data_IF_827721731804
#
_entry.id   IF_827721731804
#
_cell.length_a   1.000
_cell.length_b   1.000
_cell.length_c   1.000
_cell.angle_alpha   90.00
_cell.angle_beta   90.00
_cell.angle_gamma   90.00
#
_symmetry.space_group_name_H-M   'P 1'
#
loop_
_entity.id
_entity.type
_entity.pdbx_description
1 polymer ?
#
# COMPACT_ATOMS: atom_id res chain seq x y z
N UNK A 1 -28.13 -11.67 48.02
CA UNK A 1 -28.57 -9.79 48.43
C UNK A 1 -29.47 -10.48 49.52
N UNK A 2 -29.73 -10.03 50.59
CA UNK A 2 -30.18 -10.10 52.09
C UNK A 2 -31.16 -8.92 52.22
N UNK A 3 -31.85 -8.72 53.46
CA UNK A 3 -32.91 -7.68 53.73
C UNK A 3 -31.35 -6.29 54.48
N UNK A 4 -30.62 -7.19 55.09
CA UNK A 4 -29.64 -6.21 55.75
C UNK A 4 -28.90 -5.10 55.03
N UNK A 5 -28.36 -6.10 53.60
CA UNK A 5 -27.56 -4.91 52.16
C UNK A 5 -28.75 -4.36 52.00
N UNK A 6 -30.35 -4.22 51.59
CA UNK A 6 -30.63 -3.04 51.60
C UNK A 6 -31.61 -2.06 52.28
N UNK A 7 -31.56 -2.13 53.64
CA UNK A 7 -31.32 -1.18 54.66
C UNK A 7 -30.32 -0.65 54.73
N UNK A 8 -29.24 -1.05 54.57
CA UNK A 8 -27.73 -0.34 54.54
C UNK A 8 -27.91 0.74 53.14
N UNK A 9 -28.36 0.05 51.83
CA UNK A 9 -28.20 0.87 51.30
C UNK A 9 -29.40 2.24 50.79
N UNK A 10 -29.92 2.25 51.74
CA UNK A 10 -31.03 3.48 51.86
C UNK A 10 -30.64 4.59 53.34
N UNK A 11 -29.72 3.48 54.13
CA UNK A 11 -29.28 4.23 55.33
C UNK A 11 -27.67 4.43 55.23
N UNK A 12 -26.82 4.31 54.61
CA UNK A 12 -24.90 4.48 54.62
C UNK A 12 -25.38 5.10 52.89
N UNK A 13 -23.81 5.93 53.18
CA UNK A 13 -24.02 7.06 52.13
C UNK A 13 -23.56 6.15 50.69
N UNK A 14 -23.91 6.51 49.89
CA UNK A 14 -23.22 5.59 48.36
C UNK A 14 -22.26 6.25 47.95
N UNK A 15 -21.08 5.33 48.46
CA UNK A 15 -19.71 5.27 47.86
C UNK A 15 -19.97 5.43 46.23
N UNK A 16 -20.27 6.01 45.61
CA UNK A 16 -20.57 5.92 43.97
C UNK A 16 -18.92 6.66 42.96
N UNK A 17 -18.42 7.45 43.69
CA UNK A 17 -16.82 7.61 43.09
C UNK A 17 -16.04 6.62 43.34
N UNK A 18 -16.06 6.20 44.69
CA UNK A 18 -15.01 5.24 44.76
C UNK A 18 -15.36 4.20 44.09
N UNK A 19 -16.41 3.64 43.91
CA UNK A 19 -16.79 2.14 42.74
C UNK A 19 -16.57 2.90 41.10
N UNK A 20 -16.44 4.16 40.68
CA UNK A 20 -16.15 4.52 39.62
C UNK A 20 -14.77 4.39 39.50
N UNK A 21 -13.82 4.46 40.65
CA UNK A 21 -12.64 4.98 40.46
C UNK A 21 -12.02 3.51 40.52
N UNK A 22 -12.52 2.65 41.12
CA UNK A 22 -11.97 0.93 41.30
C UNK A 22 -12.22 0.63 39.81
N UNK A 23 -13.71 0.86 39.11
CA UNK A 23 -14.10 0.51 37.86
C UNK A 23 -12.64 1.10 36.54
N UNK A 24 -12.25 2.20 36.90
CA UNK A 24 -11.22 3.06 36.41
C UNK A 24 -10.16 2.24 36.19
N UNK A 25 -9.42 1.96 37.13
CA UNK A 25 -8.44 1.32 37.66
C UNK A 25 -8.41 0.35 36.51
N UNK A 26 -9.22 -0.72 36.67
CA UNK A 26 -9.37 -1.89 36.05
C UNK A 26 -9.64 -1.63 34.63
N UNK A 27 -9.11 -0.28 33.71
CA UNK A 27 -9.57 -0.08 32.87
C UNK A 27 -10.91 0.05 31.70
N UNK A 28 -12.11 -0.22 32.63
CA UNK A 28 -13.25 0.49 31.97
C UNK A 28 -13.42 1.48 31.94
N UNK A 29 -13.90 1.79 30.50
CA UNK A 29 -13.82 3.24 29.88
C UNK A 29 -15.27 3.46 29.31
N UNK A 30 -16.03 2.65 28.91
CA UNK A 30 -17.39 2.65 28.47
C UNK A 30 -18.56 2.67 29.58
N UNK A 31 -19.11 3.43 30.49
CA UNK A 31 -20.10 3.34 31.59
C UNK A 31 -21.81 3.73 30.81
N UNK A 32 -22.85 2.66 30.64
CA UNK A 32 -24.14 2.75 30.45
C UNK A 32 -25.06 3.31 31.66
N UNK A 33 -25.50 4.39 32.00
CA UNK A 33 -26.35 4.89 32.88
C UNK A 33 -28.09 4.20 32.29
N UNK A 34 -28.37 3.45 33.25
CA UNK A 34 -30.02 3.17 32.88
C UNK A 34 -30.65 4.20 33.54
N UNK A 35 -31.20 4.80 33.29
CA UNK A 35 -32.39 5.54 34.11
C UNK A 35 -33.30 6.30 33.31
N UNK A 36 -34.50 7.01 33.31
CA UNK A 36 -35.51 7.39 32.86
C UNK A 36 -35.19 8.91 32.30
N UNK A 37 -34.16 9.20 33.13
CA UNK A 37 -33.59 10.62 32.46
C UNK A 37 -31.80 10.93 33.18
N UNK A 38 -31.18 11.01 32.60
CA UNK A 38 -29.38 11.00 33.13
C UNK A 38 -29.00 11.82 34.49
N UNK A 39 -28.35 11.52 35.18
CA UNK A 39 -28.08 11.67 36.55
C UNK A 39 -26.79 11.68 36.95
N UNK A 40 -26.64 10.95 36.81
CA UNK A 40 -25.23 10.51 36.93
C UNK A 40 -23.98 11.03 35.58
N UNK A 41 -24.88 11.19 34.57
CA UNK A 41 -23.82 10.88 32.94
C UNK A 41 -22.49 11.80 33.52
N UNK A 42 -22.79 13.45 34.14
CA UNK A 42 -22.10 14.12 34.44
C UNK A 42 -20.50 13.87 35.29
N UNK A 43 -21.26 13.17 36.19
CA UNK A 43 -20.01 12.79 37.24
C UNK A 43 -19.48 11.46 36.54
N UNK A 44 -19.54 10.44 35.95
CA UNK A 44 -19.09 9.95 35.12
C UNK A 44 -18.18 10.58 34.13
N UNK A 45 -18.68 11.42 33.41
CA UNK A 45 -17.51 12.35 32.33
C UNK A 45 -16.92 13.10 33.06
N UNK A 46 -16.68 13.60 33.93
CA UNK A 46 -15.70 14.02 35.27
C UNK A 46 -14.27 13.24 35.75
N UNK A 47 -15.29 12.09 36.49
CA UNK A 47 -14.22 10.65 36.11
C UNK A 47 -13.61 10.48 35.60
N UNK A 48 -13.93 10.33 34.16
CA UNK A 48 -13.17 9.32 32.83
C UNK A 48 -12.06 10.49 32.56
N UNK A 49 -12.46 12.15 32.56
CA UNK A 49 -11.47 13.10 32.10
C UNK A 49 -10.13 13.34 33.37
N UNK A 50 -10.54 12.67 34.26
CA UNK A 50 -9.10 13.00 35.65
C UNK A 50 -8.80 11.75 35.32
N UNK A 51 -8.79 10.81 34.53
CA UNK A 51 -7.67 9.50 33.77
C UNK A 51 -6.76 10.04 32.88
N UNK A 52 -6.96 11.29 32.37
CA UNK A 52 -6.22 11.81 31.44
C UNK A 52 -6.27 11.05 29.78
N UNK A 53 -7.00 10.18 29.56
CA UNK A 53 -7.08 8.98 28.86
C UNK A 53 -8.40 9.02 27.87
N UNK A 54 -8.56 10.12 27.05
CA UNK A 54 -9.88 10.19 26.32
C UNK A 54 -10.40 9.33 25.30
N UNK A 55 -9.66 8.93 24.75
CA UNK A 55 -9.47 8.07 23.49
C UNK A 55 -9.99 6.72 23.55
N UNK A 56 -11.40 6.47 23.27
CA UNK A 56 -12.48 5.39 23.24
C UNK A 56 -12.87 5.28 24.57
N UNK A 57 -13.26 6.55 25.27
CA UNK A 57 -14.02 6.42 26.90
C UNK A 57 -15.59 7.20 26.27
N UNK A 58 -16.78 6.85 27.04
CA UNK A 58 -17.98 6.86 26.53
C UNK A 58 -18.93 7.07 28.01
N UNK A 59 -19.28 7.75 28.42
CA UNK A 59 -21.11 7.57 29.18
C UNK A 59 -21.85 7.51 28.41
N UNK A 60 -22.99 6.20 27.90
CA UNK A 60 -23.26 6.11 27.43
C UNK A 60 -25.12 6.20 28.20
N UNK A 61 -26.13 7.42 27.95
CA UNK A 61 -27.74 7.12 28.52
C UNK A 61 -28.77 7.01 27.71
N UNK A 62 -29.28 5.56 28.26
CA UNK A 62 -30.56 5.46 27.63
C UNK A 62 -32.28 5.81 27.74
N UNK A 63 -32.70 6.69 28.61
CA UNK A 63 -33.62 7.17 28.09
C UNK A 63 -33.54 8.63 28.59
N UNK A 64 -33.86 10.33 28.33
CA UNK A 64 -34.66 11.32 28.88
C UNK A 64 -35.80 11.49 28.49
N UNK A 65 -36.09 12.29 29.83
CA UNK A 65 -37.68 12.96 29.78
C UNK A 65 -37.51 13.84 28.67
N UNK A 66 -39.01 14.00 27.96
CA UNK A 66 -39.38 14.98 26.92
C UNK A 66 -38.75 14.66 25.53
N UNK A 67 -38.09 13.44 25.68
CA UNK A 67 -38.13 12.54 24.41
C UNK A 67 -38.34 11.23 23.79
N UNK A 68 -38.34 11.06 23.03
CA UNK A 68 -38.88 9.35 22.75
C UNK A 68 -38.18 8.12 23.05
N UNK A 69 -38.61 7.15 23.60
CA UNK A 69 -37.89 6.31 24.48
C UNK A 69 -37.15 5.34 23.68
N UNK A 70 -37.98 5.15 22.29
CA UNK A 70 -37.14 4.25 21.40
C UNK A 70 -36.04 4.59 20.40
N UNK A 71 -35.98 6.16 20.22
CA UNK A 71 -35.20 6.91 19.80
C UNK A 71 -33.37 6.77 20.65
N UNK A 72 -34.12 7.00 21.92
CA UNK A 72 -33.32 7.10 22.87
C UNK A 72 -32.45 5.69 23.08
N UNK A 73 -33.12 4.90 22.77
CA UNK A 73 -32.67 3.86 23.59
C UNK A 73 -31.79 3.00 21.63
N UNK A 74 -32.39 3.30 20.41
CA UNK A 74 -31.48 2.91 19.30
C UNK A 74 -30.29 4.05 19.29
N UNK A 75 -30.08 5.04 19.73
CA UNK A 75 -28.78 6.30 20.11
C UNK A 75 -27.84 5.46 20.64
N UNK A 76 -28.55 4.95 22.11
CA UNK A 76 -27.75 4.06 22.96
C UNK A 76 -26.87 3.18 22.48
N UNK A 77 -27.50 2.51 21.56
CA UNK A 77 -26.89 0.90 21.09
C UNK A 77 -25.88 1.00 20.20
N UNK A 78 -26.67 2.51 19.02
CA UNK A 78 -25.77 2.94 18.29
C UNK A 78 -24.01 3.61 18.83
N UNK A 79 -24.12 4.41 19.74
CA UNK A 79 -23.32 4.81 20.74
C UNK A 79 -22.19 3.66 21.13
N UNK A 80 -23.15 2.48 21.72
CA UNK A 80 -22.61 1.49 22.05
C UNK A 80 -21.75 0.98 21.09
N UNK A 81 -22.11 0.41 19.94
CA UNK A 81 -21.34 -0.29 19.02
C UNK A 81 -20.33 1.06 18.47
N UNK A 82 -20.17 1.92 18.03
CA UNK A 82 -18.86 2.52 17.74
C UNK A 82 -18.12 2.62 18.61
N UNK A 83 -18.43 2.47 19.94
CA UNK A 83 -17.20 2.18 21.12
C UNK A 83 -16.70 0.75 21.37
N UNK A 84 -17.26 -0.15 20.52
CA UNK A 84 -16.68 -1.43 20.46
C UNK A 84 -17.71 -2.75 20.86
N UNK A 85 -18.82 -1.92 21.18
CA UNK A 85 -19.65 -2.90 22.33
C UNK A 85 -21.02 -3.46 21.41
N UNK A 86 -21.18 -3.92 20.22
CA UNK A 86 -22.08 -4.11 19.70
C UNK A 86 -23.10 -5.45 20.27
N UNK A 87 -24.74 -5.28 20.42
CA UNK A 87 -25.11 -6.34 20.87
C UNK A 87 -25.40 -7.24 19.53
N UNK A 88 -25.64 -8.27 20.03
CA UNK A 88 -26.22 -9.68 19.71
C UNK A 88 -27.64 -9.10 18.24
N UNK A 89 -26.96 -8.37 17.35
CA UNK A 89 -28.27 -8.12 16.35
C UNK A 89 -29.28 -9.14 16.01
N UNK A 90 -28.94 -10.73 15.70
CA UNK A 90 -29.84 -11.74 15.89
C UNK A 90 -31.02 -11.44 17.09
N UNK A 91 -30.70 -10.89 18.05
CA UNK A 91 -31.40 -10.75 19.23
C UNK A 91 -32.44 -9.73 19.43
N UNK A 92 -31.90 -9.01 18.47
CA UNK A 92 -33.22 -7.58 18.59
C UNK A 92 -33.53 -7.59 17.49
N UNK A 93 -33.65 -8.51 16.18
CA UNK A 93 -33.97 -8.38 15.05
C UNK A 93 -34.42 -10.05 14.53
N UNK A 94 -34.66 -10.84 15.51
CA UNK A 94 -35.07 -11.98 14.90
C UNK A 94 -35.51 -12.44 13.72
N UNK A 95 -34.91 -13.29 12.67
CA UNK A 95 -35.66 -13.63 11.98
C UNK A 95 -35.74 -12.66 10.43
N UNK A 96 -34.36 -11.27 10.62
CA UNK A 96 -34.20 -10.32 9.64
C UNK A 96 -33.38 -10.14 8.59
N UNK A 97 -33.44 -10.58 7.23
CA UNK A 97 -32.73 -10.50 6.20
C UNK A 97 -31.26 -9.20 6.18
N UNK A 98 -29.71 -9.78 5.97
CA UNK A 98 -29.00 -8.47 6.10
C UNK A 98 -29.17 -8.08 4.32
N UNK A 99 -29.10 -6.87 3.92
CA UNK A 99 -28.63 -6.43 3.10
C UNK A 99 -27.27 -5.94 2.67
N UNK A 100 -26.42 -5.76 1.33
CA UNK A 100 -25.38 -5.34 1.31
C UNK A 100 -25.71 -3.33 0.88
N UNK A 101 -24.67 -2.74 1.76
CA UNK A 101 -24.65 -2.06 1.44
C UNK A 101 -23.58 -1.11 0.66
N UNK A 102 -23.46 0.06 0.26
CA UNK A 102 -23.03 0.56 -0.81
C UNK A 102 -21.20 0.29 -0.28
N UNK A 103 -20.41 0.38 -1.05
CA UNK A 103 -19.15 0.26 -0.06
C UNK A 103 -18.27 1.49 0.36
N UNK A 104 -17.46 1.01 0.81
CA UNK A 104 -17.22 2.55 1.37
C UNK A 104 -16.24 3.35 -0.18
N UNK A 105 -16.64 4.94 -0.03
CA UNK A 105 -16.47 6.01 -0.92
C UNK A 105 -15.17 6.21 -1.00
N UNK A 106 -13.81 5.07 -0.91
CA UNK A 106 -12.96 5.78 -1.47
C UNK A 106 -12.70 7.06 -1.98
N UNK A 107 -12.42 7.97 -0.71
CA UNK A 107 -11.33 8.81 -1.39
C UNK A 107 -10.32 8.68 -2.66
N UNK A 108 -10.30 8.54 -3.53
CA UNK A 108 -9.77 8.03 -4.94
C UNK A 108 -8.74 9.27 -5.02
N UNK A 109 -7.57 9.48 -4.52
CA UNK A 109 -6.74 10.32 -4.97
C UNK A 109 -5.27 9.87 -5.45
N UNK A 110 -4.72 10.07 -6.63
CA UNK A 110 -3.59 9.57 -7.63
C UNK A 110 -2.17 9.43 -6.69
N UNK A 111 -2.20 8.50 -6.38
CA UNK A 111 -0.94 8.46 -6.02
C UNK A 111 0.36 7.87 -6.53
N UNK A 112 0.66 8.16 -8.14
CA UNK A 112 1.03 7.47 -8.81
C UNK A 112 2.44 7.82 -9.12
N UNK A 113 3.15 8.29 -8.98
CA UNK A 113 4.77 8.68 -9.21
C UNK A 113 4.76 8.62 -10.37
N UNK A 114 4.92 10.13 -11.65
CA UNK A 114 5.18 9.96 -12.67
C UNK A 114 6.74 10.11 -13.21
N UNK A 115 6.66 9.23 -14.39
CA UNK A 115 7.84 8.72 -14.47
C UNK A 115 9.06 9.98 -15.05
N UNK A 116 9.88 10.00 -15.15
CA UNK A 116 10.88 11.30 -15.55
C UNK A 116 10.80 11.36 -17.01
N UNK A 117 10.96 12.60 -17.47
CA UNK A 117 11.01 12.81 -18.57
C UNK A 117 11.95 12.16 -19.50
N UNK A 118 11.50 11.59 -20.70
CA UNK A 118 12.21 10.70 -21.61
C UNK A 118 13.43 12.08 -22.38
N UNK A 119 14.30 11.70 -22.83
CA UNK A 119 15.03 12.67 -23.60
C UNK A 119 14.05 12.46 -24.92
N UNK A 120 13.73 13.09 -26.03
CA UNK A 120 13.10 13.08 -27.48
C UNK A 120 14.77 13.16 -27.92
N UNK A 121 14.94 12.09 -28.57
CA UNK A 121 15.93 10.91 -29.62
C UNK A 121 15.66 11.44 -31.04
N UNK A 122 14.16 11.63 -31.46
CA UNK A 122 13.83 12.03 -32.87
C UNK A 122 14.13 12.93 -33.23
N UNK A 123 14.75 14.02 -32.51
CA UNK A 123 15.74 14.91 -32.96
C UNK A 123 16.69 14.68 -33.33
N UNK A 124 17.31 14.04 -33.25
CA UNK A 124 18.68 13.15 -33.72
C UNK A 124 18.28 12.15 -34.76
N UNK A 125 16.92 11.73 -35.48
CA UNK A 125 17.42 10.96 -36.25
C UNK A 125 17.22 9.81 -35.63
N UNK A 126 16.96 9.45 -34.45
CA UNK A 126 16.75 7.99 -33.76
C UNK A 126 15.14 7.87 -33.40
N UNK A 127 14.85 6.55 -33.44
CA UNK A 127 13.47 5.95 -33.54
C UNK A 127 13.57 5.90 -31.77
N UNK A 128 12.46 6.10 -31.07
CA UNK A 128 11.84 6.09 -29.79
C UNK A 128 11.35 4.75 -29.72
N UNK A 129 11.68 3.80 -29.16
CA UNK A 129 11.21 2.70 -28.54
C UNK A 129 10.01 2.65 -27.17
N UNK A 130 9.27 1.85 -27.68
CA UNK A 130 7.92 1.52 -26.74
C UNK A 130 8.52 0.60 -25.60
N UNK A 131 9.72 0.62 -25.37
CA UNK A 131 10.47 -0.30 -24.08
C UNK A 131 10.69 0.32 -22.94
N UNK A 132 10.82 0.13 -22.08
CA UNK A 132 11.02 0.96 -20.38
C UNK A 132 11.69 1.38 -20.49
N UNK A 133 13.20 0.19 -20.64
CA UNK A 133 14.58 0.21 -20.44
C UNK A 133 15.37 0.66 -21.85
N UNK A 134 15.04 1.03 -22.76
CA UNK A 134 15.69 1.20 -24.37
C UNK A 134 15.22 2.42 -24.51
N UNK A 135 16.02 3.21 -24.75
CA UNK A 135 15.61 4.81 -25.33
C UNK A 135 16.00 5.15 -26.85
N UNK A 136 16.50 4.55 -27.26
CA UNK A 136 16.62 4.91 -29.01
C UNK A 136 17.49 3.67 -29.91
N UNK A 137 16.51 3.63 -30.77
CA UNK A 137 16.72 2.57 -32.01
C UNK A 137 17.50 2.95 -33.03
N UNK A 138 18.74 2.36 -33.72
CA UNK A 138 19.54 3.05 -34.81
C UNK A 138 19.52 1.81 -35.92
N UNK A 139 19.01 1.71 -37.03
CA UNK A 139 19.56 1.06 -37.88
C UNK A 139 20.70 1.30 -38.47
N UNK A 140 21.49 0.73 -38.44
CA UNK A 140 23.09 0.81 -39.79
C UNK A 140 22.48 0.67 -41.26
N UNK A 141 22.82 2.39 -41.50
CA UNK A 141 22.69 2.12 -43.22
C UNK A 141 23.27 1.02 -43.94
N UNK A 142 22.59 0.35 -45.07
CA UNK A 142 23.21 -0.94 -46.00
C UNK A 142 23.58 -2.01 -44.88
N UNK A 143 23.60 -2.42 -43.64
CA UNK A 143 24.19 -3.46 -43.16
C UNK A 143 23.26 -3.97 -42.75
N UNK A 144 21.92 -3.93 -42.77
CA UNK A 144 20.82 -4.85 -41.83
C UNK A 144 21.11 -4.69 -40.27
N UNK A 145 21.73 -4.34 -39.68
CA UNK A 145 22.05 -4.54 -38.15
C UNK A 145 21.24 -2.95 -38.04
N UNK A 146 20.85 -3.42 -36.30
CA UNK A 146 20.06 -2.20 -35.44
C UNK A 146 20.94 -2.37 -34.59
N UNK A 147 20.81 -1.24 -34.14
CA UNK A 147 21.35 -1.41 -32.35
C UNK A 147 20.62 -0.23 -31.46
N UNK A 148 20.25 -0.69 -30.66
CA UNK A 148 18.90 -0.24 -29.49
C UNK A 148 20.45 0.30 -28.23
N UNK A 149 19.86 1.59 -27.72
CA UNK A 149 20.59 2.32 -26.89
C UNK A 149 19.47 2.52 -25.26
N UNK A 150 19.45 1.88 -24.35
CA UNK A 150 18.98 1.83 -23.24
C UNK A 150 19.84 2.93 -22.05
N UNK A 151 19.73 3.37 -20.96
CA UNK A 151 20.28 3.83 -19.69
C UNK A 151 19.43 3.12 -18.18
N UNK A 152 20.52 2.78 -18.01
CA UNK A 152 19.67 1.80 -16.68
C UNK A 152 20.18 2.49 -15.26
N UNK A 153 19.50 2.92 -14.51
CA UNK A 153 19.28 3.81 -13.21
C UNK A 153 18.45 3.00 -11.80
N UNK A 154 18.76 2.96 -10.60
CA UNK A 154 17.95 2.46 -9.86
C UNK A 154 17.00 3.75 -9.03
N UNK A 155 17.81 4.72 -9.21
CA UNK A 155 16.89 5.84 -8.82
C UNK A 155 15.77 6.20 -10.16
N UNK A 156 15.98 5.46 -11.61
CA UNK A 156 14.43 6.14 -12.23
C UNK A 156 14.20 4.23 -12.31
N UNK A 157 14.07 3.44 -12.50
CA UNK A 157 13.53 2.09 -12.21
C UNK A 157 13.76 1.23 -10.66
N UNK A 158 13.39 2.29 -9.83
CA UNK A 158 13.21 1.62 -8.41
C UNK A 158 13.41 0.14 -8.22
N UNK A 159 12.75 -0.97 -9.33
CA UNK A 159 12.42 -2.26 -9.13
C UNK A 159 13.63 -2.95 -9.27
N UNK A 160 14.31 -2.11 -9.84
CA UNK A 160 15.84 -2.93 -10.14
C UNK A 160 16.85 -2.93 -8.56
N UNK A 161 16.62 -2.10 -7.86
CA UNK A 161 17.00 -2.45 -6.22
C UNK A 161 16.65 -3.64 -5.89
N UNK A 162 15.63 -4.33 -6.19
CA UNK A 162 15.38 -5.63 -5.41
C UNK A 162 15.97 -6.77 -5.96
N UNK A 163 16.86 -6.79 -6.78
CA UNK A 163 17.53 -8.02 -7.72
C UNK A 163 18.97 -7.65 -7.21
N UNK A 164 19.77 -8.68 -6.09
CA UNK A 164 20.97 -8.15 -5.77
C UNK A 164 21.60 -9.36 -5.27
N UNK A 165 22.74 -9.95 -5.73
CA UNK A 165 23.69 -11.22 -5.56
C UNK A 165 24.57 -10.59 -4.44
N UNK A 166 24.21 -10.89 -3.19
CA UNK A 166 25.38 -10.34 -1.91
C UNK A 166 24.73 -8.91 -1.80
N UNK A 167 25.88 -8.13 -1.77
CA UNK A 167 25.58 -6.52 -1.28
C UNK A 167 25.33 -5.78 -3.25
N UNK A 168 25.95 -6.14 -3.90
CA UNK A 168 25.46 -6.12 -5.65
C UNK A 168 24.73 -6.49 -6.04
N UNK A 169 24.07 -4.78 -6.41
CA UNK A 169 22.92 -4.71 -7.29
C UNK A 169 23.39 -5.15 -8.94
N UNK A 170 22.86 -6.00 -9.43
CA UNK A 170 22.73 -6.58 -10.93
C UNK A 170 21.81 -7.22 -12.07
N UNK A 171 21.84 -6.28 -12.85
CA UNK A 171 20.39 -6.76 -13.76
C UNK A 171 19.92 -8.25 -13.50
N UNK A 172 18.76 -8.33 -13.37
CA UNK A 172 17.87 -9.67 -13.26
C UNK A 172 18.29 -10.16 -14.94
N UNK A 173 18.43 -11.25 -15.01
CA UNK A 173 18.62 -11.78 -16.61
C UNK A 173 17.31 -11.92 -16.90
N UNK A 174 16.05 -12.03 -16.74
CA UNK A 174 14.83 -11.86 -17.58
C UNK A 174 14.56 -10.22 -17.46
N UNK A 175 15.32 -9.37 -17.43
CA UNK A 175 15.60 -8.17 -18.23
C UNK A 175 16.32 -7.79 -19.68
N UNK A 176 17.66 -8.58 -19.54
CA UNK A 176 18.43 -8.99 -20.30
C UNK A 176 17.41 -9.39 -21.79
N UNK A 177 16.65 -10.32 -21.21
CA UNK A 177 15.64 -11.27 -21.66
C UNK A 177 14.44 -10.67 -22.55
N UNK A 178 14.03 -9.76 -21.68
CA UNK A 178 12.73 -8.78 -22.32
C UNK A 178 13.55 -7.48 -23.70
N UNK A 179 14.86 -6.98 -23.22
CA UNK A 179 15.20 -6.55 -24.06
C UNK A 179 15.67 -7.41 -25.36
N UNK A 180 16.15 -8.22 -25.07
CA UNK A 180 16.70 -8.76 -26.48
C UNK A 180 15.66 -9.43 -27.04
N UNK A 181 14.21 -9.94 -26.92
CA UNK A 181 12.74 -10.39 -27.53
C UNK A 181 12.75 -8.64 -27.97
N UNK A 182 12.62 -7.75 -27.53
CA UNK A 182 12.46 -6.87 -28.09
C UNK A 182 12.88 -6.12 -29.14
N UNK A 183 14.51 -5.97 -29.38
CA UNK A 183 15.20 -6.02 -30.50
C UNK A 183 14.66 -6.77 -31.35
N UNK A 184 14.79 -8.33 -31.05
CA UNK A 184 14.35 -9.20 -32.06
C UNK A 184 12.97 -9.04 -32.58
N UNK A 185 11.99 -8.34 -31.99
CA UNK A 185 10.51 -7.68 -32.57
C UNK A 185 10.76 -7.17 -33.44
N UNK A 186 12.02 -6.26 -33.73
CA UNK A 186 12.17 -4.79 -34.30
C UNK A 186 12.65 -5.66 -35.49
N UNK A 187 13.36 -6.70 -35.35
CA UNK A 187 14.00 -7.14 -36.60
C UNK A 187 13.53 -8.47 -37.29
N UNK A 188 11.96 -9.17 -36.62
CA UNK A 188 11.15 -10.07 -37.16
C UNK A 188 11.59 -11.54 -36.61
N UNK A 189 12.55 -11.37 -35.66
CA UNK A 189 12.88 -12.37 -34.95
C UNK A 189 12.36 -12.80 -33.66
N UNK A 190 11.56 -12.97 -32.80
CA UNK A 190 10.92 -12.66 -31.65
C UNK A 190 11.25 -13.78 -31.10
N UNK A 191 12.29 -14.81 -31.21
CA UNK A 191 12.59 -15.59 -30.02
C UNK A 191 13.55 -15.73 -29.89
N UNK A 192 14.61 -16.27 -28.95
CA UNK A 192 15.88 -16.51 -28.46
C UNK A 192 16.66 -17.96 -28.50
N UNK A 193 17.00 -18.24 -29.35
CA UNK A 193 17.66 -19.98 -29.81
C UNK A 193 18.52 -19.69 -28.51
N UNK A 194 19.50 -19.33 -27.87
CA UNK A 194 20.51 -19.34 -27.29
C UNK A 194 21.24 -18.31 -26.53
N UNK A 195 21.03 -18.35 -25.42
CA UNK A 195 21.78 -16.51 -24.23
C UNK A 195 22.66 -17.35 -23.50
N UNK A 196 23.64 -17.09 -24.15
CA UNK A 196 25.06 -16.40 -23.18
C UNK A 196 25.66 -16.11 -22.38
N UNK A 197 25.33 -15.96 -20.82
CA UNK A 197 25.94 -14.57 -20.05
C UNK A 197 27.19 -14.88 -19.81
N UNK A 198 28.47 -14.32 -19.92
CA UNK A 198 29.90 -14.65 -19.56
C UNK A 198 30.01 -13.71 -17.80
N UNK A 199 29.11 -12.46 -17.72
CA UNK A 199 29.53 -12.07 -16.86
C UNK A 199 28.26 -11.18 -16.68
N UNK A 200 27.69 -10.72 -15.47
CA UNK A 200 26.27 -10.28 -15.29
C UNK A 200 26.66 -9.09 -15.10
N UNK A 201 26.10 -7.93 -15.71
CA UNK A 201 25.57 -6.84 -15.66
C UNK A 201 25.55 -6.30 -14.35
N UNK A 202 26.51 -6.00 -13.72
CA UNK A 202 26.02 -5.11 -12.25
C UNK A 202 26.18 -3.33 -12.36
N UNK A 203 24.90 -3.56 -11.40
CA UNK A 203 24.50 -1.73 -11.08
C UNK A 203 24.63 -0.95 -10.12
N UNK A 204 25.60 0.32 -9.97
CA UNK A 204 25.79 1.18 -9.34
C UNK A 204 24.58 2.06 -8.58
N UNK A 205 24.59 1.62 -7.07
CA UNK A 205 23.67 2.59 -7.12
C UNK A 205 24.07 4.29 -7.16
N UNK A 206 22.70 5.13 -7.38
CA UNK A 206 22.73 6.56 -7.62
C UNK A 206 23.62 6.51 -9.03
N UNK A 207 23.96 5.94 -9.97
CA UNK A 207 24.81 6.30 -11.28
C UNK A 207 24.01 5.11 -11.74
N UNK A 208 23.74 6.28 -13.10
CA UNK A 208 23.23 5.77 -14.86
C UNK A 208 24.20 4.26 -15.00
N UNK A 209 23.78 3.35 -15.75
CA UNK A 209 24.86 2.58 -16.48
C UNK A 209 24.53 2.15 -18.27
N UNK A 210 25.01 2.74 -18.60
CA UNK A 210 24.04 3.02 -20.10
C UNK A 210 24.75 2.20 -21.11
N UNK A 211 23.88 0.96 -22.04
CA UNK A 211 24.19 0.13 -22.75
C UNK A 211 23.44 0.23 -24.08
N UNK A 212 24.36 -0.71 -24.13
CA UNK A 212 23.90 -0.71 -25.81
C UNK A 212 23.83 -2.43 -26.54
N UNK A 213 22.55 -2.50 -27.37
CA UNK A 213 22.11 -4.30 -27.64
C UNK A 213 22.91 -4.04 -29.60
N UNK A 214 23.22 -4.81 -29.96
CA UNK A 214 23.98 -4.79 -31.01
C UNK A 214 22.98 -6.30 -31.56
N UNK A 215 22.30 -5.97 -32.95
CA UNK A 215 21.80 -6.91 -33.49
C UNK A 215 22.34 -7.00 -35.10
N UNK A 216 23.12 -8.51 -35.51
CA UNK A 216 23.75 -8.35 -36.64
C UNK A 216 22.61 -8.62 -38.19
N UNK A 217 23.31 -8.51 -39.11
CA UNK A 217 22.52 -9.25 -40.45
C UNK A 217 21.66 -10.47 -39.99
N UNK A 218 21.04 -11.35 -40.70
CA UNK A 218 20.56 -12.07 -40.59
C UNK A 218 21.82 -13.38 -41.60
N UNK A 219 21.32 -14.40 -41.11
CA UNK A 219 22.36 -15.83 -41.22
C UNK A 219 21.54 -16.40 -42.46
N UNK A 220 22.20 -17.15 -43.48
CA UNK A 220 21.61 -18.07 -44.06
C UNK A 220 20.48 -18.48 -44.11
N UNK A 221 19.85 -19.00 -42.50
CA UNK A 221 18.54 -19.50 -41.43
C UNK A 221 17.56 -18.69 -41.22
N UNK A 222 17.77 -17.51 -41.38
CA UNK A 222 17.26 -15.89 -40.98
C UNK A 222 17.63 -15.77 -39.12
N UNK A 223 18.51 -16.08 -38.47
CA UNK A 223 18.65 -16.20 -37.55
C UNK A 223 19.96 -14.44 -37.60
N UNK A 224 19.73 -14.26 -36.21
CA UNK A 224 20.63 -13.31 -35.95
C UNK A 224 21.20 -13.26 -35.00
N UNK A 225 22.63 -12.99 -34.51
CA UNK A 225 23.19 -12.89 -33.15
C UNK A 225 22.99 -11.10 -32.47
N UNK A 226 22.82 -11.35 -31.19
CA UNK A 226 22.92 -10.08 -30.90
C UNK A 226 23.92 -10.30 -29.57
N UNK A 227 24.49 -8.85 -29.31
CA UNK A 227 25.38 -8.78 -28.29
C UNK A 227 24.86 -7.33 -27.15
N UNK A 228 25.34 -7.51 -26.20
CA UNK A 228 24.75 -6.52 -24.98
C UNK A 228 25.63 -5.96 -24.85
N UNK A 229 26.52 -4.98 -24.48
CA UNK A 229 27.50 -4.17 -24.29
C UNK A 229 27.06 -3.11 -22.97
N UNK A 230 27.00 -2.85 -21.81
CA UNK A 230 27.31 -1.83 -20.84
C UNK A 230 28.48 -0.83 -20.86
N UNK A 231 28.30 0.23 -20.76
CA UNK A 231 29.10 1.23 -20.75
C UNK A 231 29.90 1.36 -22.24
N UNK A 232 29.45 1.60 -23.62
CA UNK A 232 30.21 1.21 -24.74
C UNK A 232 31.21 2.35 -24.58
N UNK A 233 31.05 3.70 -24.08
CA UNK A 233 32.68 4.55 -23.68
C UNK A 233 33.99 4.13 -23.52
N UNK A 234 33.78 2.67 -22.05
CA UNK A 234 34.99 2.65 -21.46
C UNK A 234 35.46 1.51 -22.48
N UNK A 235 35.87 2.04 -23.69
CA UNK A 235 37.17 1.33 -24.45
C UNK A 235 38.68 1.51 -23.30
N UNK A 236 39.13 0.86 -23.36
CA UNK A 236 40.78 0.47 -22.48
C UNK A 236 41.19 0.50 -23.69
N UNK A 237 42.18 1.48 -23.74
CA UNK A 237 43.42 1.41 -24.85
C UNK A 237 44.46 0.29 -23.97
N UNK A 238 44.77 -0.71 -24.57
CA UNK A 238 46.09 -1.31 -24.49
C UNK A 238 46.77 -1.32 -25.58
N UNK A 239 47.82 -1.21 -25.50
CA UNK A 239 48.59 -1.41 -26.59
C UNK A 239 49.35 -2.73 -26.31
#
# INVERSE_FOLDING_TARGET
MDADYWYRNLREPVEFYSCVAQLLAHSERVFVELSPHPVLASALTDALADTGQLTQSAVVTTLRRDRPDMDMVANAIANLHVHGHSPSWQKIYPGATTVELPTYPFQRRRYWLDPAPRADVGAAGLDQPEHPLLGAVTELADQDQIVLSGRLSTSAHRWLTGHQLGDTGVLPVTALIDMALYAGEHTGCPTIDELVLQTPLTLTPDAATDLQISVTAPDEQNRRTFSVWPDPDRLIHGL
#
